data_IF_414009088686
#
_entry.id   IF_414009088686
#
_cell.length_a   1.000
_cell.length_b   1.000
_cell.length_c   1.000
_cell.angle_alpha   90.00
_cell.angle_beta   90.00
_cell.angle_gamma   90.00
#
_symmetry.space_group_name_H-M   'P 1'
#
loop_
_entity.id
_entity.type
_entity.pdbx_description
1 polymer ?
#
# COMPACT_ATOMS: atom_id res chain seq x y z
N UNK A 1 27.76 6.30 9.47
CA UNK A 1 27.75 5.64 8.30
C UNK A 1 26.41 4.84 7.73
N UNK A 2 25.71 4.82 6.40
CA UNK A 2 24.58 4.54 6.43
C UNK A 2 24.27 2.90 5.73
N UNK A 3 23.38 2.24 6.79
CA UNK A 3 23.17 0.99 7.04
C UNK A 3 22.35 1.02 5.32
N UNK A 4 22.77 -0.49 5.12
CA UNK A 4 21.99 -1.21 4.00
C UNK A 4 20.95 -1.56 4.05
N UNK A 5 20.09 -0.73 2.47
CA UNK A 5 18.85 -0.80 3.14
C UNK A 5 18.21 -1.83 2.38
N UNK A 6 17.25 -2.62 2.22
CA UNK A 6 16.68 -3.69 2.04
C UNK A 6 15.31 -3.05 0.46
N UNK A 7 15.79 -3.90 -0.52
CA UNK A 7 15.36 -3.79 -1.68
C UNK A 7 14.17 -4.88 -2.11
N UNK A 8 13.21 -3.98 -2.33
CA UNK A 8 11.82 -4.86 -3.09
C UNK A 8 12.23 -5.54 -4.16
N UNK A 9 12.05 -6.51 -4.75
CA UNK A 9 12.08 -7.34 -6.02
C UNK A 9 10.57 -7.21 -6.68
N UNK A 10 9.39 -7.68 -6.09
CA UNK A 10 8.58 -8.23 -6.48
C UNK A 10 7.50 -7.73 -5.12
N UNK A 11 6.50 -7.66 -6.01
CA UNK A 11 4.89 -6.70 -4.80
C UNK A 11 3.78 -7.17 -5.90
N UNK A 12 2.59 -7.78 -5.03
CA UNK A 12 1.41 -7.49 -6.12
C UNK A 12 1.14 -6.05 -6.43
N UNK A 13 0.80 -5.47 -7.51
CA UNK A 13 -0.21 -4.40 -7.95
C UNK A 13 -0.88 -3.93 -6.78
N UNK A 14 -1.85 -5.32 -6.82
CA UNK A 14 -3.08 -4.61 -5.86
C UNK A 14 -3.34 -5.18 -4.39
N UNK A 15 -3.40 -5.25 -3.21
CA UNK A 15 -3.56 -5.77 -1.68
C UNK A 15 -5.07 -5.49 -1.56
N UNK A 16 -5.55 -7.13 -1.61
CA UNK A 16 -6.79 -7.02 -1.12
C UNK A 16 -6.93 -6.95 0.47
N UNK A 17 -8.19 -6.94 1.15
CA UNK A 17 -8.37 -6.18 2.16
C UNK A 17 -8.44 -7.69 2.56
N UNK A 18 -7.59 -8.00 4.12
CA UNK A 18 -7.72 -8.97 4.81
C UNK A 18 -7.57 -10.25 4.14
N UNK A 19 -6.63 -10.42 2.89
CA UNK A 19 -6.52 -11.37 2.30
C UNK A 19 -4.87 -11.66 2.30
N UNK A 20 -4.15 -12.46 2.12
CA UNK A 20 -2.51 -12.80 2.32
C UNK A 20 -1.75 -12.40 1.05
N UNK A 21 -0.71 -11.36 1.38
CA UNK A 21 -0.37 -10.93 -0.28
C UNK A 21 1.11 -11.56 0.36
N UNK A 22 2.26 -11.70 -0.83
CA UNK A 22 3.48 -11.68 -0.77
C UNK A 22 4.49 -10.46 -1.62
N UNK A 23 5.43 -10.26 -0.58
CA UNK A 23 6.35 -9.46 -1.52
C UNK A 23 7.76 -10.44 -1.06
N UNK A 24 8.42 -10.36 -2.24
CA UNK A 24 9.61 -10.21 -2.27
C UNK A 24 11.17 -9.58 -2.42
N UNK A 25 11.64 -9.57 -1.26
CA UNK A 25 12.76 -8.41 -1.06
C UNK A 25 14.39 -9.25 -0.95
N UNK A 26 15.07 -8.63 -1.21
CA UNK A 26 16.51 -9.05 -0.89
C UNK A 26 17.61 -7.75 -0.04
N UNK A 27 18.14 -7.92 0.60
CA UNK A 27 19.05 -7.07 1.49
C UNK A 27 20.51 -7.19 0.58
N UNK A 28 21.16 -6.12 0.20
CA UNK A 28 22.57 -6.04 -0.35
C UNK A 28 23.61 -6.02 1.36
N UNK A 29 24.43 -6.50 1.07
CA UNK A 29 25.31 -6.95 1.86
C UNK A 29 25.18 -8.20 3.03
N UNK A 30 23.95 -9.14 2.48
CA UNK A 30 23.84 -10.03 3.75
C UNK A 30 25.18 -11.24 2.75
N UNK A 31 26.08 -11.06 2.89
CA UNK A 31 27.15 -12.08 2.61
C UNK A 31 26.43 -13.65 2.64
N UNK A 32 26.40 -14.19 1.58
CA UNK A 32 25.90 -15.70 1.08
C UNK A 32 27.20 -16.57 2.07
N UNK A 33 27.76 -16.38 2.30
CA UNK A 33 29.18 -16.81 2.36
C UNK A 33 29.59 -17.59 4.12
N UNK A 34 29.01 -16.63 4.67
CA UNK A 34 29.17 -16.96 6.14
C UNK A 34 27.94 -17.88 7.41
N UNK A 35 28.15 -19.06 7.95
CA UNK A 35 27.50 -19.97 8.76
C UNK A 35 26.70 -19.11 9.39
N UNK A 36 27.52 -18.14 10.17
CA UNK A 36 26.87 -17.13 11.13
C UNK A 36 25.69 -15.29 10.25
N UNK A 37 26.26 -15.26 9.38
CA UNK A 37 25.13 -14.59 8.74
C UNK A 37 23.52 -15.10 8.27
N UNK A 38 23.71 -16.11 8.23
CA UNK A 38 22.15 -16.61 8.37
C UNK A 38 21.32 -16.62 9.58
N UNK A 39 22.43 -16.64 10.90
CA UNK A 39 21.48 -16.82 12.20
C UNK A 39 20.87 -15.34 12.28
N UNK A 40 22.03 -14.15 11.52
CA UNK A 40 21.63 -13.16 12.16
C UNK A 40 20.79 -12.59 11.79
N UNK A 41 19.81 -13.34 10.53
CA UNK A 41 18.73 -12.59 9.68
C UNK A 41 17.88 -13.31 10.47
N UNK A 42 17.88 -14.34 10.86
CA UNK A 42 16.67 -14.69 11.93
C UNK A 42 15.88 -14.30 12.75
N UNK A 43 17.19 -13.40 13.41
CA UNK A 43 16.61 -13.19 14.93
C UNK A 43 15.83 -11.25 14.11
N UNK A 44 16.30 -10.50 13.05
CA UNK A 44 16.00 -9.56 12.50
C UNK A 44 14.46 -9.15 12.47
N UNK A 45 13.65 -8.06 13.07
CA UNK A 45 12.43 -7.77 13.08
C UNK A 45 12.28 -7.11 11.42
N UNK A 46 11.13 -7.78 11.34
CA UNK A 46 10.88 -7.83 9.48
C UNK A 46 9.22 -6.70 9.75
N UNK A 47 9.12 -5.37 9.00
CA UNK A 47 7.90 -5.34 8.65
C UNK A 47 7.44 -4.60 7.81
N UNK A 48 6.27 -4.98 7.23
CA UNK A 48 5.49 -4.28 6.05
C UNK A 48 4.87 -3.24 6.20
N UNK A 49 4.94 -2.14 6.21
CA UNK A 49 4.02 -0.74 6.31
C UNK A 49 3.45 -0.55 5.13
N UNK A 50 2.41 -0.27 4.95
CA UNK A 50 1.54 0.93 3.78
C UNK A 50 1.38 2.39 4.61
N UNK A 51 2.11 3.29 3.51
CA UNK A 51 1.47 4.72 3.84
C UNK A 51 0.97 5.77 2.91
N UNK A 52 0.02 6.83 3.54
CA UNK A 52 -0.39 7.21 2.36
C UNK A 52 0.35 8.63 2.59
N UNK A 53 0.89 9.65 1.59
CA UNK A 53 1.26 10.75 1.70
C UNK A 53 0.31 11.72 2.20
N UNK A 54 -0.83 11.52 1.40
CA UNK A 54 -1.84 12.44 1.90
C UNK A 54 -1.65 13.67 1.21
N UNK A 55 -2.22 14.97 1.53
CA UNK A 55 -1.95 16.32 1.23
C UNK A 55 -2.25 17.13 2.05
N UNK A 56 -1.26 18.24 2.29
CA UNK A 56 -1.35 19.09 2.64
C UNK A 56 -2.16 20.96 2.65
N UNK A 57 -2.11 21.26 3.05
CA UNK A 57 -2.62 22.66 3.11
C UNK A 57 -3.49 23.23 4.02
N UNK A 58 -3.05 24.90 4.34
CA UNK A 58 -3.23 25.59 5.40
C UNK A 58 -3.20 25.02 6.77
N UNK A 59 -1.93 24.35 6.38
CA UNK A 59 -1.42 23.69 8.03
C UNK A 59 -2.49 22.14 8.63
N UNK A 60 -3.30 21.95 7.51
CA UNK A 60 -3.86 20.60 7.82
C UNK A 60 -3.47 19.67 7.14
N UNK A 61 -2.55 18.46 7.43
CA UNK A 61 -2.37 17.27 6.77
C UNK A 61 -3.53 16.02 6.87
N UNK A 62 -4.16 16.15 5.71
CA UNK A 62 -5.49 15.31 5.39
C UNK A 62 -4.72 14.18 4.52
N UNK A 63 -5.39 12.61 4.87
CA UNK A 63 -5.50 11.24 4.24
C UNK A 63 -3.73 10.82 4.90
N UNK A 64 -2.86 11.22 5.43
CA UNK A 64 -1.62 11.00 5.57
C UNK A 64 -1.69 9.75 6.83
N UNK A 65 -1.71 8.80 6.57
CA UNK A 65 -1.80 7.37 7.43
C UNK A 65 -0.30 6.98 7.23
N UNK A 66 -0.22 6.06 8.31
CA UNK A 66 0.78 4.65 8.44
C UNK A 66 0.21 3.67 8.93
N UNK A 67 -0.23 2.52 8.04
CA UNK A 67 -0.47 1.39 8.52
C UNK A 67 0.32 -0.27 8.64
N UNK A 68 0.86 -0.78 9.55
CA UNK A 68 1.40 -1.58 9.96
C UNK A 68 0.77 -2.72 9.58
N UNK A 69 1.20 -4.11 8.54
CA UNK A 69 0.54 -4.83 8.00
C UNK A 69 1.16 -6.15 9.17
N UNK A 70 0.17 -7.27 9.57
CA UNK A 70 0.55 -8.63 10.01
C UNK A 70 1.60 -8.98 8.90
N UNK A 71 2.94 -9.53 9.46
CA UNK A 71 3.80 -10.20 8.50
C UNK A 71 4.48 -11.54 9.28
N UNK A 72 4.26 -12.18 7.98
CA UNK A 72 4.70 -13.68 8.69
C UNK A 72 6.15 -14.21 7.51
N UNK A 73 7.09 -14.28 8.41
CA UNK A 73 8.24 -13.92 7.84
C UNK A 73 8.30 -15.86 7.17
N UNK A 74 8.40 -16.31 5.67
CA UNK A 74 8.58 -17.22 4.91
C UNK A 74 10.67 -17.62 4.48
N UNK A 75 11.25 -18.41 5.30
CA UNK A 75 12.70 -18.15 4.98
C UNK A 75 13.13 -16.63 4.45
N UNK A 76 13.95 -16.47 4.21
CA UNK A 76 14.95 -15.12 3.89
C UNK A 76 14.69 -13.86 2.89
N UNK A 77 14.23 -14.41 2.38
CA UNK A 77 13.71 -13.01 0.92
C UNK A 77 11.97 -12.97 0.94
N UNK A 78 11.35 -14.07 1.38
CA UNK A 78 9.75 -14.40 1.14
C UNK A 78 9.22 -13.90 2.47
N UNK A 79 8.34 -13.13 2.28
CA UNK A 79 7.51 -12.65 2.62
C UNK A 79 6.36 -12.41 2.71
N UNK A 80 5.21 -13.32 3.73
CA UNK A 80 3.79 -12.94 3.22
C UNK A 80 3.05 -11.63 4.73
N UNK A 81 2.67 -11.10 3.76
CA UNK A 81 1.43 -10.35 4.77
C UNK A 81 0.06 -10.15 4.86
N UNK A 82 -0.37 -9.74 5.97
CA UNK A 82 -2.29 -9.40 5.75
C UNK A 82 -2.34 -8.02 5.05
N UNK A 83 -2.91 -7.83 4.10
CA UNK A 83 -3.84 -6.88 3.65
C UNK A 83 -4.26 -6.00 4.86
N UNK A 84 -4.82 -4.89 4.85
CA UNK A 84 -5.54 -4.24 5.69
C UNK A 84 -6.90 -4.78 6.00
N UNK A 85 -7.67 -4.56 7.03
CA UNK A 85 -8.54 -5.59 7.62
C UNK A 85 -9.70 -5.17 6.98
N UNK A 86 -9.73 -3.65 6.60
CA UNK A 86 -11.09 -2.94 6.18
C UNK A 86 -11.02 -1.93 5.37
N UNK A 87 -11.21 -0.83 4.82
CA UNK A 87 -11.59 -0.06 4.04
C UNK A 87 -11.26 1.17 5.14
N UNK A 88 -11.87 1.00 6.74
CA UNK A 88 -11.53 2.49 7.56
C UNK A 88 -10.36 2.20 7.86
N UNK A 89 -9.39 0.93 8.10
CA UNK A 89 -7.97 1.24 9.03
C UNK A 89 -7.55 1.88 6.98
N UNK A 90 -7.71 1.19 6.47
CA UNK A 90 -7.03 1.93 5.22
C UNK A 90 -7.47 1.84 3.83
N UNK A 91 -8.15 3.41 3.54
CA UNK A 91 -8.93 3.45 2.54
C UNK A 91 -8.65 3.13 1.00
N UNK A 92 -9.53 2.81 -0.30
CA UNK A 92 -9.32 2.16 -0.94
C UNK A 92 -8.68 3.42 -2.03
N UNK A 93 -7.11 2.72 -2.87
CA UNK A 93 -6.68 3.83 -3.22
C UNK A 93 -5.39 3.82 -3.54
N UNK A 94 -4.00 4.78 -3.73
CA UNK A 94 -2.62 4.11 -4.02
C UNK A 94 -1.81 4.33 -2.77
N UNK A 95 -1.67 3.39 -2.28
CA UNK A 95 -0.26 3.40 -1.36
C UNK A 95 0.92 2.94 -1.81
N UNK A 96 1.55 3.38 -1.23
CA UNK A 96 3.67 3.53 -0.64
C UNK A 96 3.88 2.36 0.24
N UNK A 97 4.12 1.39 -0.30
CA UNK A 97 4.76 -0.14 0.21
C UNK A 97 5.88 -0.32 0.63
N UNK A 98 6.27 -0.32 1.91
CA UNK A 98 7.86 -0.31 2.73
C UNK A 98 7.85 -1.64 3.31
N UNK A 99 8.91 -1.99 3.00
CA UNK A 99 9.51 -3.08 3.88
C UNK A 99 10.89 -2.53 4.64
N UNK A 100 10.52 -2.92 5.98
CA UNK A 100 11.43 -2.14 7.09
C UNK A 100 11.98 -3.43 7.92
N UNK A 101 13.36 -3.77 7.93
CA UNK A 101 13.94 -4.70 8.38
C UNK A 101 15.26 -4.41 9.51
N UNK A 102 14.84 -4.53 10.57
CA UNK A 102 15.82 -3.54 11.60
C UNK A 102 15.28 -2.23 12.06
N UNK A 103 14.82 -1.71 11.47
CA UNK A 103 14.83 -0.07 11.89
C UNK A 103 15.42 0.14 10.74
N UNK A 104 15.43 -0.20 9.56
CA UNK A 104 15.66 0.50 8.25
C UNK A 104 14.58 0.09 7.27
N UNK A 105 14.26 1.09 6.02
CA UNK A 105 13.66 0.99 5.12
C UNK A 105 13.87 1.01 4.08
N UNK A 106 12.95 0.11 3.29
CA UNK A 106 13.78 -0.15 1.58
C UNK A 106 13.45 1.62 0.91
N UNK A 107 13.32 1.43 -0.42
CA UNK A 107 12.61 2.19 -0.81
C UNK A 107 11.05 2.09 -1.09
N UNK A 108 10.59 3.16 -1.50
CA UNK A 108 8.79 2.90 -1.45
C UNK A 108 8.41 2.40 -2.53
N UNK A 109 7.57 1.64 -2.69
CA UNK A 109 6.88 0.73 -4.48
C UNK A 109 5.41 1.01 -3.98
N UNK A 110 5.03 1.54 -5.07
CA UNK A 110 3.28 2.03 -5.30
C UNK A 110 2.57 1.05 -5.35
N UNK A 111 1.54 0.75 -4.69
CA UNK A 111 0.64 -0.82 -4.77
C UNK A 111 -1.31 0.49 -4.24
N UNK A 112 -1.88 -0.59 -5.40
CA UNK A 112 -3.02 -0.32 -5.28
C UNK A 112 -3.77 -1.13 -3.84
N UNK A 113 -4.41 -0.40 -3.20
CA UNK A 113 -5.07 -0.91 -2.31
C UNK A 113 -6.71 -1.26 -1.95
N UNK A 114 -7.10 -2.49 -2.51
CA UNK A 114 -8.93 -2.68 -2.66
C UNK A 114 -8.22 -3.09 -4.33
N UNK A 115 -9.50 -3.52 -5.00
CA UNK A 115 -9.72 -3.56 -6.10
C UNK A 115 -9.27 -2.48 -7.28
N UNK A 116 -9.21 -1.19 -6.78
CA UNK A 116 -8.99 0.34 -7.62
C UNK A 116 -10.20 0.36 -8.62
N UNK A 117 -11.05 0.13 -8.81
CA UNK A 117 -12.37 -0.02 -9.00
C UNK A 117 -13.33 1.98 -8.70
N UNK A 118 -13.67 2.48 -9.82
CA UNK A 118 -14.07 3.87 -9.18
C UNK A 118 -15.56 3.21 -8.05
N UNK A 119 -16.13 4.00 -7.33
CA UNK A 119 -16.75 4.22 -6.03
C UNK A 119 -18.31 4.04 -7.42
N UNK A 120 -19.02 3.09 -6.90
CA UNK A 120 -20.18 2.96 -6.99
C UNK A 120 -21.18 4.41 -7.36
N UNK A 121 -21.57 4.22 -8.51
CA UNK A 121 -22.19 5.49 -9.16
C UNK A 121 -23.70 5.51 -9.66
N UNK A 122 -24.92 6.41 -9.10
CA UNK A 122 -26.32 6.08 -8.60
C UNK A 122 -26.79 7.23 -9.95
N UNK A 123 -27.29 6.28 -11.17
CA UNK A 123 -27.71 6.57 -12.08
C UNK A 123 -29.27 7.29 -11.80
N UNK A 124 -30.18 7.05 -10.61
CA UNK A 124 -31.15 7.74 -10.28
C UNK A 124 -30.65 8.99 -9.19
N UNK A 125 -29.93 8.96 -8.30
CA UNK A 125 -29.64 9.80 -8.07
C UNK A 125 -28.80 11.15 -9.15
N UNK A 126 -28.22 10.88 -10.04
CA UNK A 126 -27.77 12.11 -11.72
C UNK A 126 -29.25 12.42 -12.14
N UNK A 127 -30.08 11.32 -12.45
CA UNK A 127 -31.35 11.47 -12.92
C UNK A 127 -32.27 13.06 -12.30
N UNK A 128 -32.25 12.61 -11.34
CA UNK A 128 -33.31 13.19 -9.75
C UNK A 128 -32.57 14.74 -10.05
N UNK A 129 -30.78 14.71 -9.59
CA UNK A 129 -30.22 15.79 -9.78
C UNK A 129 -30.42 17.38 -11.20
N UNK A 130 -29.91 16.28 -11.99
CA UNK A 130 -30.55 16.72 -13.59
C UNK A 130 -32.10 17.42 -13.63
N UNK A 131 -33.21 16.62 -12.96
CA UNK A 131 -34.44 16.98 -13.18
C UNK A 131 -34.85 18.60 -12.81
N UNK A 132 -34.02 18.60 -11.14
CA UNK A 132 -34.38 19.60 -10.01
C UNK A 132 -33.25 20.48 -10.41
N UNK A 133 -32.52 20.73 -10.59
CA UNK A 133 -31.30 21.78 -10.92
C UNK A 133 -31.43 22.61 -12.19
N UNK A 134 -32.03 23.79 -12.00
CA UNK A 134 -31.77 24.86 -13.83
C UNK A 134 -30.62 25.10 -13.89
N UNK A 135 -30.78 24.89 -15.46
CA UNK A 135 -29.34 24.93 -16.36
C UNK A 135 -28.82 23.44 -16.26
N UNK A 136 -29.43 22.37 -16.54
CA UNK A 136 -28.02 20.75 -16.57
C UNK A 136 -27.61 20.94 -17.70
N UNK A 137 -26.43 19.74 -17.11
CA UNK A 137 -25.36 19.54 -18.47
C UNK A 137 -26.20 18.51 -18.97
N UNK A 138 -25.82 17.61 -20.59
CA UNK A 138 -26.62 17.10 -20.76
C UNK A 138 -25.74 15.48 -20.51
N UNK A 139 -26.62 14.58 -20.56
CA UNK A 139 -26.28 13.54 -19.98
C UNK A 139 -24.69 12.54 -20.53
N UNK A 140 -24.69 12.78 -21.80
CA UNK A 140 -23.75 13.37 -22.52
C UNK A 140 -22.62 13.18 -22.80
N UNK A 141 -22.78 14.59 -22.26
CA UNK A 141 -21.11 15.50 -21.41
C UNK A 141 -20.66 14.54 -20.16
N UNK A 142 -21.23 13.74 -19.51
CA UNK A 142 -20.88 13.05 -18.31
C UNK A 142 -20.20 11.58 -18.30
N UNK A 143 -20.48 11.15 -19.69
CA UNK A 143 -20.16 9.21 -20.14
C UNK A 143 -18.65 9.82 -20.54
N UNK A 144 -17.84 10.45 -20.34
CA UNK A 144 -16.45 11.06 -21.01
C UNK A 144 -15.65 11.45 -20.18
N UNK A 145 -15.70 11.64 -19.07
CA UNK A 145 -15.36 11.70 -17.80
C UNK A 145 -14.68 11.29 -16.93
#
# INVERSE_FOLDING_TARGET
>A
MSKPRPVITTVPKNIDYNRFNKVIFSMPGAKRSHRRGLFDFFFKKVEVVLMDFGFATHGVHMDQRLVSLATFTYGKRHLQFQGPPNPNVYPPGPAWLFVIVDGVPSEAVKVMVGEGRSPPVDQGAIENMLANTGNPVPVEALQHA
#
